data_IF_369925663943
#
_entry.id   IF_369925663943
#
_cell.length_a   1.000
_cell.length_b   1.000
_cell.length_c   1.000
_cell.angle_alpha   90.00
_cell.angle_beta   90.00
_cell.angle_gamma   90.00
#
_symmetry.space_group_name_H-M   'P 1'
#
loop_
_entity.id
_entity.type
_entity.pdbx_description
1 polymer ?
#
# COMPACT_ATOMS: atom_id res chain seq x y z
N UNK A 1 -20.90 58.38 -14.28
CA UNK A 1 -21.30 58.51 -12.64
C UNK A 1 -21.47 56.65 -12.78
N UNK A 2 -20.61 56.37 -11.70
CA UNK A 2 -20.21 54.41 -11.54
C UNK A 2 -21.32 53.81 -11.24
N UNK A 3 -21.22 52.81 -11.71
CA UNK A 3 -22.31 51.59 -11.56
C UNK A 3 -21.77 51.00 -10.04
N UNK A 4 -23.13 50.69 -9.39
CA UNK A 4 -22.86 49.97 -7.93
C UNK A 4 -22.71 48.19 -8.12
N UNK A 5 -21.63 47.46 -8.19
CA UNK A 5 -22.38 46.23 -7.52
C UNK A 5 -21.43 45.49 -5.88
N UNK A 6 -22.27 44.63 -5.34
CA UNK A 6 -21.92 44.28 -3.88
C UNK A 6 -20.82 43.42 -4.01
N UNK A 7 -19.89 43.51 -2.99
CA UNK A 7 -18.89 42.46 -2.84
C UNK A 7 -19.75 41.47 -1.39
N UNK A 8 -19.51 39.88 -1.52
CA UNK A 8 -19.44 39.07 -0.81
C UNK A 8 -18.89 38.30 -1.00
N UNK A 9 -17.77 37.95 0.22
CA UNK A 9 -16.63 36.81 0.25
C UNK A 9 -17.21 36.19 1.31
N UNK A 10 -17.86 34.87 1.28
CA UNK A 10 -17.99 34.18 2.43
C UNK A 10 -16.94 33.09 2.28
N UNK A 11 -16.19 33.53 3.44
CA UNK A 11 -15.30 32.27 3.93
C UNK A 11 -16.18 30.98 4.74
N UNK A 12 -15.57 29.77 4.32
CA UNK A 12 -15.85 28.65 5.07
C UNK A 12 -14.70 28.38 5.48
N UNK A 13 -14.66 27.16 6.73
CA UNK A 13 -13.35 26.68 7.36
C UNK A 13 -13.17 25.45 6.74
N UNK A 14 -11.98 24.92 6.85
CA UNK A 14 -11.57 23.55 5.89
C UNK A 14 -10.80 22.65 7.21
N UNK A 15 -11.26 21.46 7.58
CA UNK A 15 -10.89 20.94 8.66
C UNK A 15 -9.21 20.08 8.23
N UNK A 16 -8.54 20.22 8.52
CA UNK A 16 -7.19 19.17 8.16
C UNK A 16 -6.62 18.83 6.76
N UNK A 17 -5.40 19.69 6.78
CA UNK A 17 -4.46 19.24 5.70
C UNK A 17 -4.34 19.85 4.32
N UNK A 18 -5.63 20.32 3.60
CA UNK A 18 -5.97 20.47 2.29
C UNK A 18 -6.16 22.26 2.32
N UNK A 19 -4.13 22.12 1.60
CA UNK A 19 -4.47 24.19 1.11
C UNK A 19 -5.05 23.99 -0.08
N UNK A 20 -5.75 24.94 0.02
CA UNK A 20 -6.78 25.38 -1.82
C UNK A 20 -6.76 26.64 -1.36
N UNK A 21 -5.69 27.41 -2.37
CA UNK A 21 -5.34 28.59 -2.83
C UNK A 21 -5.87 28.76 -4.33
N UNK A 22 -6.78 29.87 -3.94
CA UNK A 22 -7.59 30.45 -5.76
C UNK A 22 -6.42 31.31 -6.11
N UNK A 23 -5.46 31.44 -7.32
CA UNK A 23 -4.68 31.82 -7.66
C UNK A 23 -5.37 32.99 -8.39
N UNK A 24 -4.97 34.64 -8.28
CA UNK A 24 -5.06 35.38 -8.76
C UNK A 24 -4.59 35.77 -9.90
N UNK A 25 -5.55 36.18 -11.01
CA UNK A 25 -5.81 36.46 -12.55
C UNK A 25 -3.91 37.25 -12.29
N UNK A 26 -3.52 36.75 -13.40
CA UNK A 26 -2.41 37.21 -14.35
C UNK A 26 -2.15 38.97 -14.13
N UNK A 27 -0.98 39.28 -13.45
CA UNK A 27 -0.51 40.24 -13.56
C UNK A 27 0.52 40.84 -14.32
N UNK A 28 0.90 41.43 -15.70
CA UNK A 28 1.94 42.18 -16.28
C UNK A 28 2.98 42.75 -15.36
N UNK A 29 4.28 42.78 -16.26
CA UNK A 29 5.20 42.54 -15.47
C UNK A 29 6.26 44.24 -14.63
N UNK A 30 6.59 43.93 -13.23
CA UNK A 30 7.87 45.07 -12.90
C UNK A 30 9.02 44.29 -13.15
N UNK A 31 9.91 44.49 -13.83
CA UNK A 31 11.52 44.32 -13.89
C UNK A 31 12.27 44.76 -12.35
N UNK A 32 12.07 43.65 -11.89
CA UNK A 32 13.76 44.07 -10.08
C UNK A 32 14.36 42.79 -10.07
N UNK A 33 15.62 43.09 -9.97
CA UNK A 33 16.71 41.93 -9.96
C UNK A 33 16.12 41.06 -8.09
N UNK A 34 16.07 39.99 -8.77
CA UNK A 34 16.29 38.96 -6.87
C UNK A 34 17.05 37.68 -7.32
N UNK A 35 18.26 37.95 -6.53
CA UNK A 35 19.32 36.87 -6.60
C UNK A 35 18.56 35.78 -6.24
N UNK A 36 18.99 34.55 -7.19
CA UNK A 36 18.53 33.08 -6.94
C UNK A 36 18.66 32.65 -5.21
N UNK A 37 17.22 32.40 -4.68
CA UNK A 37 17.90 31.83 -3.02
C UNK A 37 18.27 30.75 -2.74
N UNK A 38 19.40 30.49 -1.67
CA UNK A 38 19.92 29.27 -1.93
C UNK A 38 19.41 28.01 -1.61
N UNK A 39 19.36 27.06 -2.80
CA UNK A 39 19.12 25.90 -3.21
C UNK A 39 19.11 25.28 -1.53
N UNK A 40 20.03 24.99 -0.89
CA UNK A 40 20.24 24.78 0.35
C UNK A 40 19.23 25.19 1.28
N UNK A 41 18.59 26.36 1.17
CA UNK A 41 17.24 26.51 2.34
C UNK A 41 16.28 26.38 1.68
N UNK A 42 15.83 26.20 0.40
CA UNK A 42 15.01 25.45 -0.17
C UNK A 42 14.87 24.18 0.30
N UNK A 43 15.54 23.65 0.04
CA UNK A 43 15.65 21.89 0.68
C UNK A 43 15.33 21.70 1.76
N UNK A 44 15.86 22.98 2.81
CA UNK A 44 15.03 22.96 4.65
C UNK A 44 13.61 23.10 4.65
N UNK A 45 12.61 23.69 3.48
CA UNK A 45 11.17 24.13 3.59
C UNK A 45 10.23 23.03 3.41
N UNK A 46 9.09 22.68 4.09
CA UNK A 46 8.41 22.38 3.66
C UNK A 46 7.38 22.50 2.33
N UNK A 47 6.38 21.92 2.33
CA UNK A 47 5.57 22.27 0.97
C UNK A 47 5.08 23.53 1.06
N UNK A 48 3.82 23.23 1.99
CA UNK A 48 3.89 24.47 2.82
C UNK A 48 4.22 25.97 2.62
N UNK A 49 5.77 26.11 2.88
CA UNK A 49 6.61 27.10 2.92
C UNK A 49 7.12 27.30 1.46
N UNK A 50 7.65 26.37 0.75
CA UNK A 50 7.56 26.68 -1.23
C UNK A 50 6.60 27.63 -1.31
N UNK A 51 5.36 27.07 -1.37
CA UNK A 51 4.32 27.41 -1.66
C UNK A 51 3.52 29.05 -0.87
N UNK A 52 4.24 29.28 0.18
CA UNK A 52 4.44 30.86 0.79
C UNK A 52 5.51 31.82 -0.04
N UNK A 53 6.16 30.90 -0.33
CA UNK A 53 7.44 31.78 -0.57
C UNK A 53 7.66 31.99 -1.92
N UNK A 54 7.06 30.60 -2.84
CA UNK A 54 6.95 31.19 -4.58
C UNK A 54 5.22 31.93 -4.34
N UNK A 55 4.60 32.21 -3.89
CA UNK A 55 3.68 33.42 -3.99
C UNK A 55 3.98 34.75 -3.52
N UNK A 56 5.94 35.38 -2.91
CA UNK A 56 6.45 36.40 -2.73
C UNK A 56 6.74 37.16 -3.75
N UNK A 57 7.24 36.43 -4.96
CA UNK A 57 7.77 37.03 -5.74
C UNK A 57 7.83 36.02 -7.16
N UNK A 58 8.22 36.89 -8.36
CA UNK A 58 8.27 35.86 -9.86
C UNK A 58 9.73 35.01 -9.57
N UNK A 59 10.48 35.46 -9.32
CA UNK A 59 11.86 34.56 -9.53
C UNK A 59 11.69 33.46 -8.43
N UNK A 60 11.12 33.40 -6.98
CA UNK A 60 11.13 32.34 -6.43
C UNK A 60 10.02 31.50 -7.08
N UNK A 61 8.86 32.02 -7.78
CA UNK A 61 7.90 31.64 -8.36
C UNK A 61 8.09 30.32 -8.91
N UNK A 62 9.20 31.10 -10.22
CA UNK A 62 9.93 29.82 -11.17
C UNK A 62 10.73 29.55 -10.92
N UNK A 63 11.83 29.25 -9.54
CA UNK A 63 12.84 28.58 -9.15
C UNK A 63 11.97 27.68 -8.72
N UNK A 64 10.84 28.19 -7.95
CA UNK A 64 9.82 26.85 -6.97
C UNK A 64 9.07 25.53 -7.82
N UNK A 65 9.07 26.27 -9.55
CA UNK A 65 7.94 25.72 -9.91
C UNK A 65 8.40 23.66 -10.00
N UNK A 66 9.62 23.67 -10.33
CA UNK A 66 9.78 22.02 -10.33
C UNK A 66 9.45 21.28 -8.78
N UNK A 67 9.51 21.81 -7.66
CA UNK A 67 9.19 21.07 -6.51
C UNK A 67 7.59 21.58 -5.95
N UNK A 68 7.18 22.33 -6.13
CA UNK A 68 5.66 22.83 -6.07
C UNK A 68 4.84 21.69 -6.61
N UNK A 69 5.32 21.51 -7.69
CA UNK A 69 4.26 20.88 -9.05
C UNK A 69 4.95 19.37 -9.10
N UNK A 70 6.04 18.95 -8.13
CA UNK A 70 6.45 17.21 -7.96
C UNK A 70 5.34 16.55 -8.06
N UNK A 71 4.37 16.88 -7.43
CA UNK A 71 3.17 15.86 -6.97
C UNK A 71 2.09 16.66 -6.77
N UNK A 72 1.36 15.78 -7.63
CA UNK A 72 -0.12 16.53 -8.17
C UNK A 72 -1.39 15.72 -7.29
N UNK A 73 -2.35 15.91 -6.43
CA UNK A 73 -3.23 16.04 -5.59
C UNK A 73 -4.06 16.20 -5.59
N UNK A 74 -5.29 15.19 -5.14
CA UNK A 74 -6.97 15.55 -5.76
C UNK A 74 -7.76 14.05 -5.44
N UNK A 75 -8.70 14.24 -5.60
CA UNK A 75 -10.24 13.76 -5.82
C UNK A 75 -11.17 13.57 -6.55
N UNK A 76 -12.17 12.60 -6.35
CA UNK A 76 -12.91 12.54 -7.63
C UNK A 76 -14.39 13.93 -7.19
N UNK A 77 -13.85 15.24 -6.61
CA UNK A 77 -14.62 16.14 -6.12
C UNK A 77 -14.41 16.80 -7.32
N UNK A 78 -15.35 17.83 -7.90
CA UNK A 78 -15.23 18.40 -9.04
C UNK A 78 -14.19 19.66 -8.65
N UNK A 79 -14.30 20.46 -7.98
CA UNK A 79 -13.30 21.46 -7.73
C UNK A 79 -11.58 21.14 -8.09
N UNK A 80 -11.79 19.64 -6.90
CA UNK A 80 -9.99 19.01 -7.20
C UNK A 80 -9.67 18.58 -8.29
N UNK A 81 -10.65 17.98 -9.02
CA UNK A 81 -10.21 17.80 -10.38
C UNK A 81 -9.98 18.91 -11.71
N UNK A 82 -10.61 20.22 -11.42
CA UNK A 82 -10.16 20.81 -12.07
C UNK A 82 -9.16 22.16 -11.66
N UNK A 83 -9.13 21.96 -10.74
CA UNK A 83 -7.14 22.50 -10.09
C UNK A 83 -6.57 21.82 -10.41
N UNK A 84 -6.89 20.13 -10.43
CA UNK A 84 -5.50 19.30 -10.71
C UNK A 84 -5.28 19.36 -12.58
N UNK A 85 -6.73 19.59 -13.64
CA UNK A 85 -6.08 19.84 -14.74
C UNK A 85 -5.42 20.81 -15.11
N UNK A 86 -6.19 22.07 -14.57
CA UNK A 86 -5.69 23.26 -14.93
C UNK A 86 -4.19 23.45 -14.54
N UNK A 87 -3.74 22.49 -12.99
CA UNK A 87 -2.13 22.43 -12.79
C UNK A 87 -1.00 21.57 -13.72
N UNK A 88 -1.82 20.54 -14.12
CA UNK A 88 -1.17 19.32 -14.89
C UNK A 88 -0.87 20.31 -16.62
N UNK A 89 -1.51 20.63 -16.94
CA UNK A 89 -1.87 21.35 -18.48
C UNK A 89 -0.74 22.65 -18.43
N UNK A 90 -0.63 23.69 -17.08
CA UNK A 90 0.27 24.35 -16.82
C UNK A 90 1.93 23.80 -16.53
N UNK A 91 2.10 22.50 -15.94
CA UNK A 91 2.94 22.36 -15.05
C UNK A 91 3.56 21.18 -15.24
N UNK A 92 2.25 20.59 -16.62
CA UNK A 92 2.57 18.44 -16.24
C UNK A 92 4.42 18.16 -16.59
N UNK A 93 4.46 19.17 -17.18
CA UNK A 93 6.36 18.71 -17.08
C UNK A 93 7.29 18.45 -16.05
N UNK A 94 7.12 19.02 -14.76
CA UNK A 94 7.05 18.80 -13.13
C UNK A 94 7.00 17.60 -12.67
N UNK A 95 5.19 17.17 -13.16
CA UNK A 95 5.07 16.07 -12.27
C UNK A 95 5.38 14.95 -12.44
N UNK A 96 5.95 14.37 -11.38
CA UNK A 96 6.37 13.05 -11.17
C UNK A 96 5.77 11.86 -10.80
N UNK A 97 4.67 12.28 -9.55
CA UNK A 97 3.93 11.68 -9.03
C UNK A 97 2.22 12.62 -9.19
N UNK A 98 1.30 11.11 -9.03
CA UNK A 98 -0.20 11.62 -8.92
C UNK A 98 -0.50 10.99 -8.07
N UNK A 99 -1.11 11.43 -6.74
CA UNK A 99 -1.96 11.20 -5.78
C UNK A 99 -3.53 11.43 -5.90
N UNK A 100 -4.17 10.30 -6.26
CA UNK A 100 -6.06 10.37 -6.45
C UNK A 100 -6.48 9.80 -5.07
N UNK A 101 -7.42 9.88 -4.60
CA UNK A 101 -8.33 9.78 -3.94
C UNK A 101 -9.88 9.32 -4.61
N UNK A 102 -10.60 8.51 -4.85
CA UNK A 102 -11.69 8.05 -5.61
C UNK A 102 -12.57 8.41 -4.11
N UNK A 103 -13.12 9.23 -3.81
CA UNK A 103 -14.16 9.52 -2.92
C UNK A 103 -15.35 9.08 -3.43
N UNK A 104 -16.29 8.29 -2.72
CA UNK A 104 -17.27 7.90 -2.93
C UNK A 104 -18.76 7.60 -1.82
N UNK A 105 -19.59 7.95 -1.15
CA UNK A 105 -20.51 7.04 -0.31
C UNK A 105 -20.86 6.15 -0.82
N UNK A 106 -20.51 4.85 0.04
CA UNK A 106 -21.36 3.69 -0.83
C UNK A 106 -22.92 3.46 -0.37
N UNK A 107 -23.20 4.28 0.47
CA UNK A 107 -24.84 4.57 1.03
C UNK A 107 -25.53 5.38 0.17
N UNK A 108 -24.77 6.61 -0.59
CA UNK A 108 -25.62 7.56 -1.04
C UNK A 108 -25.50 6.94 -2.68
N UNK A 109 -25.50 6.15 -3.39
CA UNK A 109 -25.17 5.99 -4.76
C UNK A 109 -26.46 5.42 -5.22
N UNK A 110 -27.43 6.16 -5.76
CA UNK A 110 -27.94 5.87 -6.74
C UNK A 110 -27.48 4.75 -8.04
N UNK A 111 -27.68 3.77 -8.74
CA UNK A 111 -27.44 3.57 -10.15
C UNK A 111 -26.57 4.70 -11.02
N UNK A 112 -25.29 4.50 -11.53
CA UNK A 112 -24.75 5.61 -12.24
C UNK A 112 -25.54 5.97 -13.66
N UNK A 113 -26.03 7.38 -13.51
CA UNK A 113 -26.57 7.74 -14.91
C UNK A 113 -25.74 8.21 -16.05
N UNK A 114 -24.16 8.44 -14.93
CA UNK A 114 -22.88 9.27 -15.85
C UNK A 114 -22.07 8.32 -15.58
N UNK A 115 -20.54 8.55 -16.49
CA UNK A 115 -19.46 8.32 -15.73
C UNK A 115 -19.14 8.45 -14.34
N UNK A 116 -19.07 7.94 -13.69
CA UNK A 116 -18.41 8.00 -11.96
C UNK A 116 -17.18 8.23 -11.82
N UNK A 117 -16.38 7.79 -12.21
CA UNK A 117 -15.01 8.91 -12.69
C UNK A 117 -15.00 9.95 -13.59
N UNK A 118 -14.79 11.56 -12.86
CA UNK A 118 -15.61 12.60 -14.00
C UNK A 118 -14.33 12.70 -14.94
N UNK A 119 -14.91 13.43 -15.78
CA UNK A 119 -13.88 13.35 -17.05
C UNK A 119 -12.29 14.02 -17.17
N UNK A 120 -12.43 15.47 -16.20
CA UNK A 120 -11.62 15.52 -16.02
C UNK A 120 -10.45 14.80 -14.94
N UNK A 121 -10.50 14.45 -14.01
CA UNK A 121 -10.52 13.35 -13.26
C UNK A 121 -9.42 12.27 -14.19
N UNK A 122 -10.37 11.79 -15.42
CA UNK A 122 -9.69 10.84 -15.92
C UNK A 122 -8.82 11.46 -17.41
N UNK A 123 -8.75 12.38 -17.51
CA UNK A 123 -7.99 13.13 -18.29
C UNK A 123 -6.48 13.09 -17.29
N UNK A 124 -6.43 13.39 -16.40
CA UNK A 124 -5.41 13.76 -15.56
C UNK A 124 -4.63 12.54 -15.60
N UNK A 125 -5.45 11.38 -14.91
CA UNK A 125 -4.91 9.97 -14.89
C UNK A 125 -4.24 9.38 -15.53
N UNK A 126 -4.87 9.29 -17.06
CA UNK A 126 -4.12 9.46 -18.59
C UNK A 126 -2.49 9.50 -18.33
N UNK A 127 -2.37 10.57 -17.75
CA UNK A 127 -0.94 11.09 -17.82
C UNK A 127 -0.42 11.70 -19.28
N UNK A 128 -1.13 11.84 -20.50
CA UNK A 128 -0.91 12.45 -21.71
C UNK A 128 -0.28 13.65 -21.32
N UNK A 129 -0.40 14.64 -20.58
CA UNK A 129 0.15 16.01 -20.04
C UNK A 129 1.60 15.73 -18.79
N UNK A 130 1.58 14.91 -18.13
CA UNK A 130 2.44 14.01 -17.37
C UNK A 130 3.48 13.41 -18.16
N UNK A 131 4.99 14.25 -18.88
CA UNK A 131 6.08 12.92 -19.31
C UNK A 131 6.88 12.41 -18.37
N UNK A 132 7.20 13.09 -17.63
CA UNK A 132 7.60 12.64 -16.27
C UNK A 132 7.06 11.87 -15.07
N UNK A 133 5.87 11.70 -15.34
CA UNK A 133 5.12 11.12 -14.09
C UNK A 133 5.61 9.69 -13.99
N UNK A 134 5.61 8.88 -13.08
CA UNK A 134 6.45 8.03 -12.81
C UNK A 134 5.52 6.75 -11.73
N UNK A 135 4.86 7.37 -10.62
CA UNK A 135 4.22 6.96 -9.47
C UNK A 135 2.95 7.70 -9.51
N UNK A 136 1.88 6.64 -9.35
CA UNK A 136 0.52 6.99 -9.27
C UNK A 136 0.44 6.19 -7.79
N UNK A 137 -0.15 7.22 -6.86
CA UNK A 137 -0.76 6.66 -5.46
C UNK A 137 -2.18 6.72 -5.88
N UNK A 138 -3.14 5.65 -5.55
CA UNK A 138 -4.60 5.87 -5.11
C UNK A 138 -4.94 5.19 -3.99
N UNK A 139 -6.13 6.01 -3.36
CA UNK A 139 -6.65 5.72 -2.11
C UNK A 139 -8.44 5.55 -2.54
N UNK A 140 -8.58 4.09 -2.55
CA UNK A 140 -10.21 4.19 -2.50
C UNK A 140 -11.12 4.08 -1.16
N UNK A 141 -11.47 5.28 -1.00
CA UNK A 141 -12.01 6.24 0.13
C UNK A 141 -13.58 5.59 0.09
N UNK A 142 -13.97 5.02 0.77
CA UNK A 142 -15.81 4.64 -0.07
C UNK A 142 -16.30 4.29 1.19
N UNK A 143 -15.95 4.92 2.09
CA UNK A 143 -16.64 4.29 3.62
C UNK A 143 -16.69 2.97 3.38
N UNK A 144 -16.42 1.95 3.27
CA UNK A 144 -16.88 0.72 3.82
C UNK A 144 -16.78 0.41 5.50
N UNK A 145 -16.34 1.06 6.24
CA UNK A 145 -16.03 0.80 7.42
C UNK A 145 -16.77 1.69 8.21
N UNK A 146 -17.93 2.30 7.73
CA UNK A 146 -18.85 3.04 8.24
C UNK A 146 -19.79 2.88 9.52
N UNK A 147 -20.04 3.45 10.46
CA UNK A 147 -20.82 2.66 11.85
C UNK A 147 -22.45 1.58 11.26
N UNK A 148 -22.88 1.27 10.57
CA UNK A 148 -24.09 0.57 9.99
C UNK A 148 -23.30 -0.32 8.85
N UNK A 149 -23.47 -1.57 9.24
CA UNK A 149 -22.82 -2.91 9.24
C UNK A 149 -23.05 -4.19 8.19
N UNK A 150 -21.83 -3.98 7.24
CA UNK A 150 -22.13 -4.89 6.00
C UNK A 150 -21.04 -4.91 4.97
N UNK A 151 -20.05 -5.15 5.75
CA UNK A 151 -18.69 -6.26 5.36
C UNK A 151 -19.62 -7.26 4.55
N UNK A 152 -20.48 -7.95 5.23
CA UNK A 152 -21.09 -9.07 4.68
C UNK A 152 -21.86 -8.85 3.36
N UNK A 153 -22.69 -7.68 3.06
CA UNK A 153 -23.40 -6.99 2.33
C UNK A 153 -22.83 -6.90 1.05
N UNK A 154 -21.69 -6.62 1.38
CA UNK A 154 -20.77 -6.09 -0.07
C UNK A 154 -20.01 -7.31 -0.64
N UNK A 155 -19.27 -7.98 0.77
CA UNK A 155 -18.42 -8.87 0.24
C UNK A 155 -18.80 -10.36 0.87
N UNK A 156 -20.06 -10.67 1.02
CA UNK A 156 -20.25 -12.59 1.11
C UNK A 156 -20.46 -13.53 -0.28
N UNK A 157 -20.17 -12.44 -1.03
CA UNK A 157 -20.43 -13.38 -2.40
C UNK A 157 -19.40 -13.07 -3.75
N UNK A 158 -18.61 -14.48 -3.74
CA UNK A 158 -18.18 -14.40 -5.06
C UNK A 158 -18.84 -14.33 -6.29
N UNK A 159 -18.18 -13.78 -6.99
CA UNK A 159 -18.46 -12.53 -8.16
C UNK A 159 -17.45 -13.46 -9.95
N UNK A 160 -18.82 -13.98 -10.49
CA UNK A 160 -18.61 -14.33 -12.02
C UNK A 160 -18.28 -13.08 -12.74
N UNK A 161 -17.59 -13.01 -13.84
CA UNK A 161 -17.82 -11.30 -14.99
C UNK A 161 -19.26 -11.28 -15.21
N UNK A 162 -20.19 -11.41 -15.52
CA UNK A 162 -21.46 -10.69 -15.57
C UNK A 162 -22.17 -10.06 -14.18
N UNK A 163 -21.63 -10.61 -12.92
CA UNK A 163 -22.32 -9.76 -11.63
C UNK A 163 -20.84 -8.96 -11.48
N UNK A 164 -19.91 -8.89 -11.77
CA UNK A 164 -18.97 -7.71 -11.43
C UNK A 164 -19.27 -6.27 -12.60
N UNK A 165 -19.84 -6.64 -13.50
CA UNK A 165 -20.10 -5.54 -14.64
C UNK A 165 -21.89 -5.11 -14.29
N UNK A 166 -22.51 -6.27 -13.52
CA UNK A 166 -23.79 -5.93 -13.40
C UNK A 166 -23.27 -4.64 -12.17
N UNK A 167 -22.37 -5.20 -11.02
CA UNK A 167 -22.28 -4.36 -9.96
C UNK A 167 -21.81 -2.92 -10.18
N UNK A 168 -21.02 -3.29 -11.47
CA UNK A 168 -20.57 -2.01 -11.90
C UNK A 168 -21.52 -0.45 -12.42
N UNK A 169 -22.05 -1.65 -12.94
CA UNK A 169 -23.88 -0.95 -13.62
C UNK A 169 -24.88 -0.76 -12.36
N UNK A 170 -24.65 -0.98 -11.18
CA UNK A 170 -25.75 -0.67 -10.26
C UNK A 170 -24.68 0.52 -9.23
N UNK A 171 -23.97 0.33 -8.60
CA UNK A 171 -23.05 1.16 -7.44
C UNK A 171 -22.12 1.83 -8.50
N UNK A 172 -21.93 3.76 -7.77
CA UNK A 172 -21.50 4.15 -8.10
C UNK A 172 -19.77 4.27 -7.95
N UNK A 173 -19.96 3.52 -6.69
CA UNK A 173 -17.82 2.90 -6.00
C UNK A 173 -17.62 2.21 -7.09
N UNK A 174 -18.37 0.79 -7.70
CA UNK A 174 -18.08 0.03 -8.22
C UNK A 174 -17.33 0.71 -9.65
N UNK A 175 -18.36 0.90 -9.80
CA UNK A 175 -18.24 1.88 -11.32
C UNK A 175 -17.47 3.06 -11.02
N UNK A 176 -16.54 3.79 -9.97
CA UNK A 176 -15.71 4.72 -9.96
C UNK A 176 -14.53 4.06 -9.82
N UNK A 177 -14.29 2.65 -9.43
CA UNK A 177 -12.84 1.82 -9.07
C UNK A 177 -13.04 1.19 -10.50
N UNK A 178 -13.57 0.73 -11.31
CA UNK A 178 -13.60 -0.28 -12.58
C UNK A 178 -12.78 1.17 -13.68
N UNK A 179 -13.82 2.48 -13.92
CA UNK A 179 -13.35 3.92 -14.47
C UNK A 179 -11.89 4.16 -14.50
N UNK A 180 -11.64 4.41 -12.83
CA UNK A 180 -9.93 4.24 -12.85
C UNK A 180 -9.59 3.83 -12.96
N UNK A 181 -9.34 2.41 -13.44
CA UNK A 181 -8.72 1.19 -13.67
C UNK A 181 -8.45 1.66 -15.14
N UNK A 182 -9.61 1.73 -15.79
CA UNK A 182 -10.07 2.27 -17.71
C UNK A 182 -8.76 3.45 -17.63
N UNK A 183 -9.00 4.62 -16.86
CA UNK A 183 -8.13 5.94 -17.40
C UNK A 183 -6.21 5.09 -16.93
N UNK A 184 -6.31 4.63 -16.11
CA UNK A 184 -4.68 4.17 -15.73
C UNK A 184 -4.29 3.46 -16.56
N UNK A 185 -4.92 2.24 -17.34
CA UNK A 185 -3.92 1.64 -18.31
C UNK A 185 -3.64 2.63 -19.47
N UNK A 186 -4.16 3.58 -19.95
CA UNK A 186 -3.58 4.55 -20.95
C UNK A 186 -2.40 5.07 -20.60
N UNK A 187 -1.95 5.04 -19.38
CA UNK A 187 -0.75 5.26 -18.68
C UNK A 187 -0.07 4.48 -19.26
N UNK A 188 1.72 5.52 -20.12
CA UNK A 188 2.25 4.18 -20.67
C UNK A 188 3.69 4.86 -19.75
N UNK A 189 4.05 5.92 -18.98
CA UNK A 189 5.19 6.94 -18.62
C UNK A 189 5.21 5.77 -16.84
N UNK A 190 4.05 5.36 -16.22
CA UNK A 190 4.31 5.02 -15.13
C UNK A 190 4.80 3.37 -15.12
N UNK A 191 5.61 3.95 -13.42
CA UNK A 191 6.52 2.20 -13.38
C UNK A 191 6.12 1.70 -11.97
N UNK A 192 5.72 2.88 -10.99
CA UNK A 192 5.08 2.75 -9.70
C UNK A 192 3.65 2.98 -9.42
N UNK A 193 3.14 2.09 -8.92
CA UNK A 193 1.56 1.80 -8.44
C UNK A 193 1.78 1.77 -6.99
N UNK A 194 1.23 3.07 -6.37
CA UNK A 194 0.93 2.21 -4.56
C UNK A 194 -0.84 2.35 -4.24
N UNK A 195 -1.36 1.22 -3.53
CA UNK A 195 -2.66 1.25 -3.12
C UNK A 195 -3.20 1.58 -2.24
N UNK A 196 -3.84 2.03 -2.01
CA UNK A 196 -3.97 2.34 -0.67
C UNK A 196 -5.37 2.07 -0.52
N UNK A 197 -5.63 1.13 0.61
CA UNK A 197 -7.34 0.43 0.99
C UNK A 197 -7.97 0.35 -0.62
N UNK A 198 -7.01 -0.82 -1.31
CA UNK A 198 -7.62 -1.31 -2.36
C UNK A 198 -8.80 -2.10 -1.52
N UNK A 199 -10.40 -2.31 -1.94
CA UNK A 199 -11.18 -3.12 -1.85
C UNK A 199 -10.86 -4.31 -2.77
N UNK A 200 -11.19 -5.29 -1.47
CA UNK A 200 -11.00 -6.83 -2.41
C UNK A 200 -12.27 -7.25 -2.97
N UNK A 201 -12.26 -6.72 -4.37
CA UNK A 201 -13.09 -6.93 -5.07
C UNK A 201 -12.59 -7.26 -6.51
N UNK A 202 -13.24 -8.10 -7.32
CA UNK A 202 -12.99 -7.47 -8.89
C UNK A 202 -13.52 -6.60 -9.49
N UNK A 203 -12.70 -6.16 -10.58
CA UNK A 203 -13.22 -5.06 -11.55
C UNK A 203 -13.16 -5.70 -12.76
N UNK A 204 -13.71 -5.45 -13.85
CA UNK A 204 -14.13 -6.21 -15.68
C UNK A 204 -12.43 -5.64 -16.19
N UNK A 205 -12.11 -4.69 -15.81
CA UNK A 205 -10.53 -3.87 -16.49
C UNK A 205 -10.12 -5.08 -16.05
N UNK A 206 -9.80 -5.55 -15.07
CA UNK A 206 -8.69 -6.96 -14.39
C UNK A 206 -8.61 -7.99 -15.48
N UNK A 207 -9.80 -8.21 -16.57
CA UNK A 207 -9.90 -9.03 -17.33
C UNK A 207 -9.23 -8.92 -18.37
N UNK A 208 -8.73 -7.57 -18.79
CA UNK A 208 -8.48 -7.31 -20.05
C UNK A 208 -6.90 -6.91 -20.41
N UNK A 209 -6.79 -7.15 -22.10
CA UNK A 209 -5.21 -7.25 -21.99
C UNK A 209 -4.75 -6.19 -22.19
N UNK A 210 -5.11 -4.67 -22.39
CA UNK A 210 -4.80 -3.29 -21.66
C UNK A 210 -4.24 -3.48 -20.59
N UNK A 211 -4.56 -4.09 -19.73
CA UNK A 211 -4.81 -3.80 -18.25
C UNK A 211 -3.11 -5.01 -17.65
N UNK A 212 -3.31 -6.01 -18.44
CA UNK A 212 -1.92 -6.84 -18.13
C UNK A 212 -0.94 -6.08 -19.11
N UNK A 213 -1.09 -5.54 -20.16
CA UNK A 213 0.04 -5.16 -20.66
C UNK A 213 0.64 -3.96 -19.97
N UNK A 214 -0.28 -3.35 -19.21
CA UNK A 214 0.14 -1.57 -18.18
C UNK A 214 0.75 -2.40 -17.25
N UNK A 215 0.38 -3.35 -16.24
CA UNK A 215 1.05 -3.89 -15.05
C UNK A 215 2.34 -4.71 -15.44
N UNK A 216 2.29 -5.53 -16.80
CA UNK A 216 4.06 -5.48 -17.39
C UNK A 216 4.80 -4.22 -17.53
N UNK A 217 4.46 -3.17 -17.16
CA UNK A 217 5.10 -2.06 -17.60
C UNK A 217 5.95 -1.97 -15.77
N UNK A 218 5.05 -1.97 -14.70
CA UNK A 218 5.51 -1.90 -13.50
C UNK A 218 7.02 -2.71 -12.71
N UNK A 219 7.62 -1.50 -12.38
CA UNK A 219 8.60 -2.07 -11.29
C UNK A 219 8.73 -1.83 -10.15
N UNK A 220 7.58 -1.26 -9.32
CA UNK A 220 7.31 -1.23 -7.86
C UNK A 220 5.95 -1.44 -7.77
N UNK A 221 5.70 -1.86 -7.06
CA UNK A 221 4.21 -1.89 -6.50
C UNK A 221 3.90 -2.11 -5.20
N UNK A 222 3.45 -1.24 -4.28
CA UNK A 222 2.54 -1.30 -2.64
C UNK A 222 1.22 -1.42 -2.99
N UNK A 223 0.64 -2.71 -2.45
CA UNK A 223 -0.54 -3.09 -2.04
C UNK A 223 -0.81 -2.90 -0.25
N UNK A 224 -1.88 -1.82 -0.14
CA UNK A 224 -2.25 -1.82 1.04
C UNK A 224 -4.00 -2.53 0.86
N UNK A 225 -3.85 -3.82 0.87
CA UNK A 225 -5.33 -4.50 0.94
C UNK A 225 -6.73 -4.02 2.08
N UNK A 226 -7.50 -3.36 2.05
CA UNK A 226 -8.39 -3.30 2.75
C UNK A 226 -8.81 -4.34 3.80
N UNK A 227 -9.09 -4.10 4.68
CA UNK A 227 -10.00 -5.55 5.77
C UNK A 227 -11.00 -4.43 6.51
N UNK A 228 -11.92 -5.37 6.94
CA UNK A 228 -13.13 -4.99 7.92
C UNK A 228 -13.89 -5.60 8.66
N UNK A 229 -14.11 -5.57 9.28
CA UNK A 229 -15.16 -5.87 10.87
C UNK A 229 -16.48 -5.72 10.50
N UNK A 230 -16.90 -6.52 10.46
CA UNK A 230 -18.47 -6.31 10.92
C UNK A 230 -18.75 -6.23 12.37
N UNK A 231 -20.56 -6.05 12.81
CA UNK A 231 -20.41 -5.84 13.81
C UNK A 231 -20.79 -6.73 14.88
N UNK A 232 -20.44 -7.93 14.65
CA UNK A 232 -20.76 -9.39 14.92
C UNK A 232 -19.50 -9.44 15.06
N UNK A 233 -18.27 -8.56 14.81
CA UNK A 233 -16.65 -9.10 14.79
C UNK A 233 -16.16 -9.88 14.11
N UNK A 234 -16.85 -10.16 12.73
CA UNK A 234 -16.11 -10.92 11.82
C UNK A 234 -15.49 -10.51 10.59
N UNK A 235 -14.65 -10.68 10.34
CA UNK A 235 -13.14 -10.46 9.64
C UNK A 235 -13.63 -10.21 7.75
N UNK A 236 -13.52 -9.72 6.86
CA UNK A 236 -13.54 -9.49 5.42
C UNK A 236 -13.25 -10.99 4.98
N UNK A 237 -11.68 -11.80 5.65
CA UNK A 237 -11.31 -12.38 5.17
C UNK A 237 -11.89 -13.97 5.43
N UNK A 238 -12.81 -14.03 6.01
CA UNK A 238 -13.71 -15.38 6.13
C UNK A 238 -14.96 -14.89 5.34
N UNK A 239 -15.48 -13.95 4.31
CA UNK A 239 -16.18 -13.64 3.78
C UNK A 239 -16.20 -14.45 2.11
N UNK A 240 -17.16 -14.97 1.30
CA UNK A 240 -16.39 -16.40 0.19
C UNK A 240 -16.20 -15.12 -0.80
N UNK A 241 -16.29 -13.78 -1.31
CA UNK A 241 -15.69 -13.10 -1.98
C UNK A 241 -14.57 -12.40 -1.65
N UNK A 242 -14.56 -12.16 -0.19
CA UNK A 242 -12.82 -11.98 0.22
C UNK A 242 -12.08 -13.00 -0.15
N UNK A 243 -12.16 -13.83 0.47
CA UNK A 243 -11.14 -15.51 -0.55
C UNK A 243 -11.30 -15.58 -1.46
N UNK A 244 -12.36 -15.87 -2.60
CA UNK A 244 -12.34 -15.26 -3.80
C UNK A 244 -11.15 -14.20 -4.68
N UNK A 245 -10.93 -13.42 -3.93
CA UNK A 245 -10.13 -11.88 -4.66
C UNK A 245 -9.14 -12.48 -4.03
N UNK A 246 -8.98 -13.08 -2.74
CA UNK A 246 -7.05 -13.48 -2.50
C UNK A 246 -6.82 -14.36 -3.34
N UNK A 247 -7.81 -15.53 -3.90
CA UNK A 247 -7.72 -16.39 -4.65
C UNK A 247 -6.83 -16.26 -6.43
N UNK A 248 -7.94 -15.11 -6.66
CA UNK A 248 -7.54 -14.80 -8.09
C UNK A 248 -6.47 -13.37 -7.82
N UNK A 249 -5.53 -13.12 -7.05
CA UNK A 249 -5.52 -11.58 -6.49
C UNK A 249 -3.76 -12.07 -7.82
N UNK A 250 -3.32 -13.56 -7.83
CA UNK A 250 -2.25 -13.70 -8.47
C UNK A 250 -2.68 -13.14 -9.95
N UNK A 251 -3.74 -14.61 -10.52
CA UNK A 251 -4.04 -14.84 -11.71
C UNK A 251 -4.56 -12.73 -12.34
N UNK A 252 -4.91 -12.14 -11.75
CA UNK A 252 -5.71 -10.76 -11.89
C UNK A 252 -4.20 -9.71 -11.87
N UNK A 253 -3.56 -9.72 -11.39
CA UNK A 253 -2.30 -8.71 -10.87
C UNK A 253 -0.74 -9.27 -11.05
N UNK A 254 -0.39 -10.34 -10.02
CA UNK A 254 0.94 -10.36 -10.22
C UNK A 254 1.55 -11.41 -10.90
N UNK A 255 0.82 -12.43 -11.83
CA UNK A 255 1.01 -13.35 -12.74
C UNK A 255 1.62 -12.32 -14.03
N UNK A 256 1.18 -11.24 -13.96
CA UNK A 256 1.12 -10.01 -15.41
C UNK A 256 2.30 -8.93 -14.87
N UNK A 257 2.76 -8.59 -14.08
CA UNK A 257 4.12 -7.92 -13.53
C UNK A 257 5.13 -8.43 -13.78
N UNK A 258 5.41 -8.96 -15.05
CA UNK A 258 6.67 -9.27 -14.97
C UNK A 258 8.05 -8.73 -15.22
N UNK A 259 8.22 -7.54 -15.16
CA UNK A 259 9.59 -6.41 -14.68
C UNK A 259 9.22 -5.77 -13.45
N UNK A 260 8.03 -6.52 -12.44
CA UNK A 260 8.49 -5.89 -10.77
C UNK A 260 9.52 -6.17 -10.32
N UNK A 261 10.07 -5.10 -9.59
CA UNK A 261 11.46 -5.44 -8.58
C UNK A 261 11.40 -5.36 -7.41
N UNK A 262 10.30 -4.52 -6.91
CA UNK A 262 9.61 -4.23 -5.72
C UNK A 262 8.40 -4.18 -5.26
N UNK A 263 8.20 -5.36 -4.61
CA UNK A 263 6.79 -5.53 -3.87
C UNK A 263 6.78 -5.36 -2.97
N UNK A 264 5.44 -4.53 -2.42
CA UNK A 264 5.24 -4.74 -0.96
C UNK A 264 3.51 -4.89 -1.17
N UNK A 265 3.16 -5.46 0.13
CA UNK A 265 1.52 -6.11 0.42
C UNK A 265 1.55 -5.79 1.81
N UNK A 266 0.46 -5.32 2.29
CA UNK A 266 0.20 -5.04 3.82
C UNK A 266 -1.23 -5.02 3.52
N UNK A 267 -1.89 -6.50 4.57
CA UNK A 267 -3.05 -6.99 4.60
C UNK A 267 -3.93 -6.05 5.71
N UNK A 268 -4.69 -5.15 5.74
CA UNK A 268 -5.21 -5.13 7.31
C UNK A 268 -6.14 -6.50 8.18
N UNK A 269 -6.58 -7.38 7.06
CA UNK A 269 -6.42 -8.47 7.82
C UNK A 269 -5.78 -9.50 7.17
N UNK A 270 -5.50 -10.61 8.47
CA UNK A 270 -4.02 -11.12 8.41
C UNK A 270 -4.59 -12.78 7.33
N UNK A 271 -3.93 -12.84 6.11
CA UNK A 271 -3.96 -13.77 5.43
C UNK A 271 -2.52 -14.54 4.89
N UNK A 272 -2.85 -15.32 4.05
CA UNK A 272 -2.06 -16.33 3.90
C UNK A 272 -2.19 -17.83 4.27
N UNK A 273 -2.68 -18.26 5.08
CA UNK A 273 -3.02 -19.28 5.70
C UNK A 273 -2.94 -20.38 5.14
N UNK A 274 -2.60 -21.64 4.68
CA UNK A 274 -2.99 -22.94 3.65
C UNK A 274 -3.92 -23.42 3.74
N UNK A 275 -4.92 -23.66 4.77
CA UNK A 275 -6.56 -23.91 4.87
C UNK A 275 -7.14 -22.93 4.49
N UNK A 276 -7.07 -21.39 4.61
CA UNK A 276 -8.22 -20.57 4.95
C UNK A 276 -8.18 -19.49 3.73
N UNK A 277 -6.98 -19.12 3.48
CA UNK A 277 -6.23 -17.90 2.83
C UNK A 277 -5.41 -18.02 2.22
N UNK A 278 -5.13 -18.55 0.77
CA UNK A 278 -4.13 -19.04 0.47
C UNK A 278 -3.23 -17.72 0.18
N UNK A 279 -2.13 -17.90 -0.15
CA UNK A 279 -0.85 -17.33 -0.09
C UNK A 279 -0.89 -16.59 -1.17
N UNK A 280 -1.10 -15.27 -1.93
CA UNK A 280 -1.26 -14.44 -3.08
C UNK A 280 -0.32 -14.56 -4.01
N UNK A 281 0.60 -14.88 -3.90
CA UNK A 281 2.28 -15.23 -5.13
C UNK A 281 2.18 -16.63 -5.32
N UNK A 282 2.35 -16.79 -6.77
CA UNK A 282 2.78 -18.35 -7.21
C UNK A 282 4.56 -17.96 -7.53
N UNK A 283 4.95 -19.66 -7.77
CA UNK A 283 6.53 -19.67 -7.42
C UNK A 283 7.21 -19.04 -8.79
N UNK A 284 6.45 -19.41 -9.73
CA UNK A 284 6.80 -18.54 -10.77
C UNK A 284 6.28 -16.96 -11.80
N UNK A 285 5.68 -16.50 -10.39
CA UNK A 285 5.20 -15.14 -10.61
C UNK A 285 6.36 -14.15 -10.21
N UNK A 286 6.15 -13.03 -10.91
CA UNK A 286 7.33 -11.68 -10.44
C UNK A 286 8.96 -12.50 -10.52
N UNK A 287 9.23 -12.83 -11.92
CA UNK A 287 9.93 -13.67 -12.19
C UNK A 287 11.61 -12.52 -11.98
N UNK A 288 11.55 -11.04 -11.82
CA UNK A 288 12.37 -9.57 -11.32
C UNK A 288 12.46 -9.58 -10.30
N UNK A 289 11.61 -10.15 -9.28
CA UNK A 289 11.28 -9.28 -7.77
C UNK A 289 12.58 -9.47 -6.86
N UNK A 290 13.50 -8.59 -7.01
CA UNK A 290 14.40 -8.09 -5.85
C UNK A 290 14.28 -8.04 -4.85
N UNK A 291 13.18 -7.40 -4.07
CA UNK A 291 12.71 -6.92 -2.74
C UNK A 291 11.02 -7.44 -2.64
N UNK A 292 10.87 -8.00 -1.53
CA UNK A 292 10.06 -8.47 -1.11
C UNK A 292 9.23 -8.03 0.79
N UNK A 293 7.98 -7.20 0.23
CA UNK A 293 8.26 -6.95 2.06
C UNK A 293 6.67 -7.66 2.32
N UNK A 294 6.56 -8.06 3.62
CA UNK A 294 5.17 -8.46 4.00
C UNK A 294 4.49 -7.98 5.38
N UNK A 295 3.51 -7.58 5.57
CA UNK A 295 2.70 -7.11 6.72
C UNK A 295 1.56 -7.74 6.94
N UNK A 296 1.28 -8.20 8.11
CA UNK A 296 -0.11 -9.00 8.42
C UNK A 296 -0.03 -10.25 7.71
N UNK A 297 1.04 -11.41 7.38
CA UNK A 297 0.94 -12.42 6.71
C UNK A 297 0.96 -13.93 7.36
N UNK A 298 0.65 -14.86 7.21
CA UNK A 298 1.23 -16.23 7.93
C UNK A 298 2.48 -16.29 6.80
N UNK A 299 3.17 -16.55 7.62
CA UNK A 299 4.09 -17.97 6.71
C UNK A 299 3.91 -19.22 6.26
N UNK A 300 3.84 -19.64 5.22
CA UNK A 300 3.10 -20.78 4.94
C UNK A 300 4.04 -21.78 3.74
N UNK A 301 3.92 -22.45 3.17
CA UNK A 301 4.26 -23.53 2.23
C UNK A 301 5.17 -22.90 0.88
N UNK A 302 3.66 -22.32 0.81
CA UNK A 302 3.53 -21.11 -0.39
C UNK A 302 4.74 -20.62 -0.59
N UNK A 303 4.98 -19.89 0.27
CA UNK A 303 5.67 -18.70 0.63
C UNK A 303 7.36 -19.23 0.59
N UNK A 304 7.56 -20.37 1.61
CA UNK A 304 8.66 -21.13 1.09
C UNK A 304 8.73 -21.62 -0.68
N UNK A 305 8.21 -21.49 -1.11
CA UNK A 305 8.19 -22.25 -2.41
C UNK A 305 8.55 -21.18 -3.21
N UNK A 306 7.75 -19.43 -3.15
CA UNK A 306 7.84 -18.47 -3.61
C UNK A 306 9.35 -18.37 -3.40
N UNK A 307 10.08 -17.80 -2.40
CA UNK A 307 11.13 -17.71 -2.30
C UNK A 307 12.26 -18.31 -2.85
N UNK A 308 12.09 -20.09 -2.63
CA UNK A 308 12.59 -20.93 -3.40
C UNK A 308 13.15 -20.52 -5.21
N UNK A 309 11.39 -20.39 -5.77
CA UNK A 309 11.53 -20.21 -7.08
C UNK A 309 12.14 -18.85 -7.23
N UNK A 310 12.47 -18.09 -6.12
CA UNK A 310 12.98 -16.86 -6.77
C UNK A 310 14.45 -16.85 -6.34
N UNK A 311 15.59 -17.47 -5.37
CA UNK A 311 16.82 -17.63 -4.42
C UNK A 311 17.87 -17.21 -5.29
N UNK A 312 17.91 -16.84 -6.60
CA UNK A 312 18.77 -16.22 -7.19
C UNK A 312 18.63 -14.72 -7.83
N UNK A 313 17.34 -14.25 -7.29
CA UNK A 313 16.82 -12.87 -7.71
C UNK A 313 16.64 -12.17 -6.51
N UNK A 314 16.00 -12.44 -5.51
CA UNK A 314 15.09 -11.97 -4.04
C UNK A 314 16.54 -11.62 -3.41
N UNK A 315 16.88 -10.41 -3.40
CA UNK A 315 17.75 -9.87 -2.61
C UNK A 315 17.48 -9.38 -1.50
N UNK A 316 16.12 -8.64 -0.69
CA UNK A 316 15.60 -8.25 -0.12
C UNK A 316 14.17 -9.03 0.74
N UNK A 317 14.12 -9.71 1.81
CA UNK A 317 13.02 -10.35 2.31
C UNK A 317 12.65 -9.30 3.86
N UNK A 318 11.27 -8.55 3.86
CA UNK A 318 10.67 -7.71 5.16
C UNK A 318 9.40 -9.01 5.56
N UNK A 319 9.92 -9.30 6.82
CA UNK A 319 8.35 -9.58 7.64
C UNK A 319 8.10 -8.85 8.51
N UNK A 320 7.29 -8.15 7.98
CA UNK A 320 6.80 -7.20 9.36
C UNK A 320 5.56 -8.25 9.93
N UNK A 321 5.11 -7.83 11.17
CA UNK A 321 4.05 -8.28 11.81
C UNK A 321 3.42 -10.02 10.89
N UNK A 322 4.23 -10.61 10.83
CA UNK A 322 4.35 -11.97 10.15
C UNK A 322 4.16 -13.09 11.47
N UNK A 323 3.71 -14.29 11.27
CA UNK A 323 3.29 -15.04 12.48
C UNK A 323 3.40 -16.50 11.82
N UNK A 324 3.51 -17.84 12.50
CA UNK A 324 3.43 -18.81 12.16
C UNK A 324 2.35 -19.02 12.52
N UNK A 325 2.01 -20.71 12.08
CA UNK A 325 0.87 -21.35 12.58
C UNK A 325 1.56 -23.10 13.18
N UNK A 326 0.24 -23.98 13.13
CA UNK A 326 0.43 -25.05 13.90
C UNK A 326 1.62 -25.84 12.94
N UNK A 327 1.32 -25.22 11.73
CA UNK A 327 1.70 -26.67 10.29
C UNK A 327 2.98 -25.93 9.61
N UNK A 328 3.66 -24.70 9.77
CA UNK A 328 4.50 -23.94 9.93
C UNK A 328 5.28 -23.75 10.84
N UNK A 329 6.58 -24.37 11.79
CA UNK A 329 7.42 -23.76 12.74
C UNK A 329 7.91 -22.19 11.59
N UNK A 330 8.79 -20.84 12.42
CA UNK A 330 9.36 -20.61 12.08
C UNK A 330 10.68 -20.95 12.09
N UNK A 331 11.66 -21.92 13.13
CA UNK A 331 12.51 -23.05 12.76
C UNK A 331 12.64 -23.47 11.30
N UNK A 332 11.31 -24.47 11.38
CA UNK A 332 11.08 -25.24 10.13
C UNK A 332 11.13 -24.07 8.07
N UNK A 333 10.22 -22.63 8.39
CA UNK A 333 10.90 -21.28 7.80
C UNK A 333 11.52 -21.37 7.18
N UNK A 334 12.57 -20.78 8.30
CA UNK A 334 14.10 -20.47 8.17
C UNK A 334 15.01 -21.59 7.53
N UNK A 335 15.20 -22.65 8.07
CA UNK A 335 15.31 -23.86 7.41
C UNK A 335 15.40 -24.17 6.11
N UNK A 336 13.96 -23.97 5.64
CA UNK A 336 13.76 -24.55 4.35
C UNK A 336 14.51 -23.01 3.16
N UNK A 337 13.96 -21.94 3.81
CA UNK A 337 14.61 -21.05 3.21
C UNK A 337 16.63 -21.06 2.92
N UNK A 338 17.11 -21.07 4.32
CA UNK A 338 18.15 -21.67 3.92
C UNK A 338 19.06 -22.78 3.15
N UNK A 339 18.11 -23.54 3.64
CA UNK A 339 18.36 -24.87 2.28
C UNK A 339 18.10 -24.79 0.70
N UNK A 340 17.18 -23.35 0.27
CA UNK A 340 17.24 -22.84 -0.78
C UNK A 340 18.59 -22.09 -1.85
N UNK A 341 19.53 -21.95 -0.34
CA UNK A 341 20.48 -21.20 -0.07
C UNK A 341 20.08 -19.63 -1.11
N UNK A 342 19.48 -19.13 -0.73
CA UNK A 342 18.47 -17.79 -1.51
C UNK A 342 20.21 -16.61 -1.84
N UNK A 343 20.12 -15.68 -2.77
CA UNK A 343 20.82 -14.76 -2.54
C UNK A 343 20.44 -13.35 -1.55
N UNK A 344 19.65 -14.16 -0.76
CA UNK A 344 19.53 -12.66 0.26
C UNK A 344 20.40 -12.29 1.04
N UNK A 345 20.75 -10.76 0.39
CA UNK A 345 21.54 -9.17 1.29
C UNK A 345 20.57 -8.48 2.24
N UNK A 346 19.52 -8.93 2.52
CA UNK A 346 18.50 -8.03 3.45
C UNK A 346 17.45 -8.99 4.20
N UNK A 347 18.00 -9.48 4.95
CA UNK A 347 16.57 -10.05 6.07
C UNK A 347 16.19 -9.50 7.03
N UNK A 348 15.00 -8.55 7.26
CA UNK A 348 14.28 -8.08 8.11
C UNK A 348 12.68 -8.37 8.80
N UNK A 349 12.97 -8.87 10.22
CA UNK A 349 11.67 -9.69 10.99
C UNK A 349 11.25 -7.82 11.89
N UNK A 350 10.63 -7.31 11.07
CA UNK A 350 10.03 -6.36 11.89
C UNK A 350 8.71 -6.60 12.62
N UNK A 351 9.05 -7.27 13.78
CA UNK A 351 7.83 -7.18 15.22
C UNK A 351 7.97 -6.36 16.09
N UNK A 352 7.01 -5.80 16.34
CA UNK A 352 7.35 -5.16 18.10
C UNK A 352 7.99 -6.10 19.07
N UNK A 353 8.97 -5.77 19.44
CA UNK A 353 10.03 -6.61 20.56
C UNK A 353 9.12 -6.78 21.76
N UNK A 354 8.14 -5.66 22.01
CA UNK A 354 7.53 -5.74 22.86
C UNK A 354 6.14 -6.90 22.96
N UNK A 355 5.69 -7.90 22.74
CA UNK A 355 4.42 -7.98 22.59
C UNK A 355 4.27 -8.70 24.55
N UNK A 356 5.31 -9.64 25.13
CA UNK A 356 5.61 -9.77 26.42
C UNK A 356 5.47 -8.79 27.51
N UNK A 357 6.11 -7.15 26.77
CA UNK A 357 6.21 -6.43 28.06
C UNK A 357 4.79 -5.81 27.90
N UNK A 358 3.75 -6.08 27.59
CA UNK A 358 2.38 -5.40 27.98
C UNK A 358 1.45 -6.38 29.56
N UNK A 359 0.66 -5.34 30.06
CA UNK A 359 0.24 -6.23 31.16
C UNK A 359 -0.70 -7.06 30.97
N UNK A 360 -1.62 -7.28 29.79
CA UNK A 360 -2.29 -8.31 28.95
C UNK A 360 -1.75 -9.37 28.92
N UNK A 361 -0.71 -9.67 28.73
CA UNK A 361 0.14 -10.97 28.81
C UNK A 361 0.36 -11.23 29.82
N UNK A 362 0.43 -11.22 31.21
CA UNK A 362 0.80 -10.93 32.49
C UNK A 362 -0.27 -12.21 32.86
N UNK A 363 -1.58 -11.77 32.35
CA UNK A 363 -2.81 -12.39 32.92
C UNK A 363 -3.21 -14.02 32.31
N UNK A 364 -2.36 -14.20 31.08
CA UNK A 364 -2.42 -15.45 30.32
C UNK A 364 -1.59 -16.54 30.80
N UNK A 365 -0.30 -16.16 30.70
CA UNK A 365 0.65 -16.83 31.13
C UNK A 365 0.69 -17.12 32.28
N UNK A 366 0.70 -18.37 32.76
CA UNK A 366 0.48 -19.66 33.99
C UNK A 366 1.95 -18.80 34.57
N UNK A 367 3.35 -19.09 34.75
CA UNK A 367 4.21 -18.96 35.26
C UNK A 367 4.84 -17.63 34.84
N UNK A 368 4.13 -16.72 35.61
CA UNK A 368 4.99 -15.13 35.96
C UNK A 368 6.34 -15.46 35.90
N UNK A 369 7.03 -16.17 36.29
CA UNK A 369 9.02 -16.12 36.50
C UNK A 369 9.37 -16.77 35.21
N UNK A 370 8.64 -17.57 34.26
CA UNK A 370 8.97 -18.01 33.01
C UNK A 370 9.12 -16.17 32.26
N UNK A 371 8.01 -15.88 32.48
CA UNK A 371 7.95 -14.31 31.69
C UNK A 371 9.05 -13.66 31.97
N UNK A 372 9.07 -13.04 33.49
CA UNK A 372 10.19 -12.43 33.85
C UNK A 372 11.22 -12.81 32.95
N UNK A 373 11.63 -13.76 32.87
CA UNK A 373 13.31 -14.57 32.46
C UNK A 373 13.16 -14.19 31.12
N UNK A 374 12.52 -14.26 30.49
CA UNK A 374 12.03 -14.19 29.00
C UNK A 374 12.48 -12.30 28.54
N UNK A 375 11.64 -11.90 29.46
CA UNK A 375 11.98 -10.56 29.45
C UNK A 375 13.33 -9.93 29.97
N UNK A 376 13.56 -10.36 30.83
CA UNK A 376 15.18 -10.34 31.28
C UNK A 376 15.90 -10.56 30.15
N UNK A 377 15.86 -11.30 29.61
CA UNK A 377 16.90 -11.86 27.98
C UNK A 377 16.65 -11.33 27.14
N UNK A 378 15.57 -10.76 26.85
CA UNK A 378 14.98 -9.54 25.65
C UNK A 378 16.06 -8.54 25.98
N UNK A 379 15.66 -7.52 26.96
CA UNK A 379 16.67 -6.41 27.54
C UNK A 379 18.13 -6.89 27.75
N UNK A 380 18.91 -7.92 28.01
CA UNK A 380 19.95 -8.12 28.10
C UNK A 380 20.18 -8.31 26.50
N UNK A 381 19.52 -8.68 26.15
CA UNK A 381 20.36 -8.86 24.32
C UNK A 381 19.03 -8.04 23.08
N UNK A 382 20.10 -7.03 22.69
CA UNK A 382 18.63 -6.35 21.96
C UNK A 382 18.64 -7.47 20.27
N UNK A 383 19.78 -8.19 20.14
CA UNK A 383 19.18 -8.86 18.95
C UNK A 383 18.78 -9.81 19.04
N UNK A 384 18.23 -10.47 19.90
CA UNK A 384 17.27 -11.46 20.32
C UNK A 384 15.86 -11.02 19.83
N UNK A 385 15.27 -11.97 18.73
CA UNK A 385 13.71 -12.00 18.38
C UNK A 385 12.86 -12.65 18.82
N UNK A 386 10.99 -12.25 19.07
CA UNK A 386 10.45 -13.52 19.07
C UNK A 386 9.47 -13.41 18.36
N UNK A 387 9.34 -14.50 17.89
CA UNK A 387 8.98 -14.80 16.24
C UNK A 387 7.81 -15.68 17.14
N UNK A 388 6.45 -15.02 16.80
CA UNK A 388 4.89 -15.43 17.23
C UNK A 388 4.07 -16.53 16.67
N UNK A 389 3.71 -17.26 17.14
CA UNK A 389 2.74 -18.23 16.44
C UNK A 389 1.67 -17.52 16.52
N UNK A 390 0.86 -17.31 15.83
CA UNK A 390 -0.71 -17.32 16.12
C UNK A 390 -1.43 -18.51 15.14
N UNK A 391 -2.81 -18.57 15.96
CA UNK A 391 -3.68 -18.94 15.56
C UNK A 391 -5.35 -18.49 14.88
N UNK A 392 -5.45 -19.01 13.44
CA UNK A 392 -6.59 -18.14 12.90
C UNK A 392 -7.71 -18.78 13.71
N UNK A 393 -9.16 -18.34 13.97
CA UNK A 393 -10.26 -18.41 14.00
C UNK A 393 -10.60 -18.38 13.19
N UNK A 394 -11.25 -19.55 11.87
CA UNK A 394 -11.77 -19.80 11.08
C UNK A 394 -13.45 -19.46 11.06
N UNK A 395 -14.02 -19.12 12.16
CA UNK A 395 -15.40 -18.80 12.06
C UNK A 395 -15.48 -16.72 12.39
N UNK A 396 -14.42 -16.70 13.20
CA UNK A 396 -14.45 -15.21 13.24
C UNK A 396 -13.39 -14.49 12.02
N UNK A 397 -12.83 -15.00 11.98
CA UNK A 397 -11.56 -14.80 10.94
C UNK A 397 -10.46 -14.05 12.04
N UNK A 398 -10.28 -14.10 13.72
CA UNK A 398 -9.51 -13.48 14.17
C UNK A 398 -8.18 -14.06 14.20
N UNK A 399 -6.96 -13.16 14.56
CA UNK A 399 -5.50 -13.87 14.84
C UNK A 399 -5.81 -13.78 16.48
N UNK A 400 -5.89 -15.09 16.73
CA UNK A 400 -5.75 -15.51 18.69
C UNK A 400 -3.65 -15.79 19.16
N UNK A 401 -3.57 -15.66 20.13
CA UNK A 401 -2.39 -15.85 20.56
C UNK A 401 -2.66 -16.76 21.80
N UNK A 402 -1.08 -17.81 21.50
CA UNK A 402 -1.18 -18.93 22.33
C UNK A 402 0.01 -18.52 23.66
N UNK A 403 -0.34 -17.41 24.50
CA UNK A 403 1.23 -16.72 25.08
C UNK A 403 2.44 -17.82 25.50
N UNK A 404 1.60 -18.80 26.10
CA UNK A 404 2.21 -19.71 26.65
C UNK A 404 3.13 -20.49 26.05
N UNK A 405 2.71 -20.94 24.50
CA UNK A 405 3.54 -21.42 23.54
C UNK A 405 4.48 -20.92 23.01
N UNK A 406 4.70 -19.35 23.05
CA UNK A 406 5.35 -18.34 22.37
C UNK A 406 6.77 -17.98 23.62
N UNK A 407 6.23 -17.78 24.38
CA UNK A 407 7.18 -18.53 25.62
C UNK A 407 7.63 -19.24 25.43
N UNK A 408 7.49 -20.73 25.42
CA UNK A 408 8.05 -22.15 25.69
C UNK A 408 9.17 -22.37 24.30
N UNK A 409 8.65 -21.73 23.07
CA UNK A 409 9.32 -21.82 22.00
C UNK A 409 10.73 -20.97 22.05
N UNK A 410 10.34 -19.68 22.12
CA UNK A 410 11.43 -18.60 22.90
C UNK A 410 12.47 -19.32 23.56
N UNK A 411 11.66 -20.19 24.59
CA UNK A 411 13.03 -20.87 25.64
C UNK A 411 13.95 -21.93 25.24
N UNK A 412 13.22 -22.63 23.85
CA UNK A 412 13.09 -23.56 23.19
C UNK A 412 14.63 -23.01 22.15
N UNK A 413 14.61 -21.82 21.63
CA UNK A 413 15.67 -21.18 20.88
C UNK A 413 15.80 -22.02 19.28
N UNK A 414 14.82 -22.79 19.47
CA UNK A 414 15.14 -23.66 17.91
C UNK A 414 14.78 -22.56 16.77
N UNK A 415 13.32 -21.22 16.69
CA UNK A 415 14.09 -20.40 15.70
C UNK A 415 14.86 -19.69 15.83
N UNK A 416 15.26 -19.44 16.66
CA UNK A 416 16.86 -17.75 17.00
C UNK A 416 17.51 -18.70 16.08
N UNK A 417 17.73 -20.22 16.43
CA UNK A 417 19.18 -20.36 15.98
C UNK A 417 18.89 -21.05 14.45
N UNK A 418 17.82 -20.85 13.91
CA UNK A 418 17.79 -21.32 12.93
C UNK A 418 17.45 -20.13 12.21
N UNK A 419 17.02 -19.46 12.65
CA UNK A 419 17.22 -17.44 12.04
C UNK A 419 19.05 -16.77 12.37
N UNK A 420 19.42 -17.47 13.12
CA UNK A 420 20.99 -16.83 13.03
C UNK A 420 21.44 -17.63 11.94
N UNK A 421 21.26 -19.39 12.04
CA UNK A 421 21.76 -19.83 10.36
C UNK A 421 21.37 -19.00 9.21
N UNK A 422 20.35 -18.78 9.22
CA UNK A 422 19.76 -17.81 7.67
C UNK A 422 20.54 -16.55 7.57
N UNK A 423 20.41 -15.93 8.78
CA UNK A 423 21.57 -14.22 8.76
C UNK A 423 22.95 -14.37 9.00
N UNK A 424 23.79 -15.89 8.88
CA UNK A 424 24.94 -15.59 8.39
C UNK A 424 25.19 -15.90 7.01
N UNK A 425 23.83 -16.48 6.43
CA UNK A 425 23.94 -16.42 4.96
C UNK A 425 23.91 -15.57 4.67
N UNK A 426 23.27 -14.73 5.30
CA UNK A 426 22.33 -13.19 4.46
C UNK A 426 23.60 -11.97 4.43
N UNK A 427 24.56 -12.50 5.41
CA UNK A 427 25.87 -10.80 6.36
C UNK A 427 26.77 -11.83 4.90
N UNK A 428 27.13 -13.03 4.98
CA UNK A 428 28.22 -13.02 3.53
C UNK A 428 27.75 -12.77 2.33
N UNK A 429 26.36 -12.74 1.82
CA UNK A 429 25.77 -12.43 0.33
C UNK A 429 26.45 -10.68 0.47
N UNK A 430 25.52 -10.01 1.56
CA UNK A 430 25.91 -9.10 2.27
C UNK A 430 27.38 -8.06 1.97
N UNK A 431 28.21 -8.97 1.96
CA UNK A 431 29.71 -8.35 2.37
C UNK A 431 30.24 -8.94 0.37
N UNK A 432 29.64 -10.03 0.15
CA UNK A 432 29.98 -10.25 -1.45
C UNK A 432 29.09 -8.85 -2.58
N UNK A 433 27.95 -8.35 -2.15
CA UNK A 433 27.83 -7.63 -3.09
C UNK A 433 28.29 -5.78 -2.85
N UNK A 434 29.20 -6.10 -1.65
CA UNK A 434 29.34 -4.83 -1.12
C UNK A 434 31.18 -4.70 -2.19
N UNK A 435 31.49 -5.83 -2.76
CA UNK A 435 32.87 -6.03 -3.31
C UNK A 435 32.85 -5.71 -4.88
N UNK A 436 31.43 -6.53 -5.20
CA UNK A 436 31.27 -6.28 -6.58
C UNK A 436 30.93 -4.84 -6.85
N UNK A 437 30.54 -4.38 -6.36
CA UNK A 437 30.29 -3.32 -6.67
C UNK A 437 31.54 -1.72 -6.57
N UNK A 438 32.30 -1.97 -5.98
CA UNK A 438 33.62 -1.36 -5.87
C UNK A 438 34.14 -1.54 -7.59
#
# INVERSE_FOLDING_TARGET
MQSLLPRTTTLLAAAEGTIWIPWPRLWLPQPGYGEPFSSSIINLLDIGDKIHLSATCKSYRNQLLPENFTTIRFTSDEVSEASALAAVEAYGQYTKAIEFTCQCDHQESPAPTEPSLPPTACEVLKGLLTPNLHTVRLKFDFNLDDDEPDVYVYFDFEENADQVRFYERSYKWRALMNETWEALVTNTSMRELILNELPPKQTSAYSTDVFRQFLSQLESATFHIFGGEDYAGLRLTITSGGQDFFERLDDSFFHHMRRLKHLHIQASDIIGNDYYIPFPLKSESLPLLQSLKLENFFISSELVSFIQGHAQVLRSLHLNECFSDEYLSWAEFFDQVYKAKPSLAELVYGHNKAPFMTKEIERWVRDKSVLQRVRQRLKAYATLNVFRQGGFDPDEGRLYFEEDIDVMRFNQGDDERAYFRLMELVNDNKAEAKFDSR
#
